data_IF_299290816407
#
_entry.id   IF_299290816407
#
_cell.length_a   1.000
_cell.length_b   1.000
_cell.length_c   1.000
_cell.angle_alpha   90.00
_cell.angle_beta   90.00
_cell.angle_gamma   90.00
#
_symmetry.space_group_name_H-M   'P 1'
#
loop_
_entity.id
_entity.type
_entity.pdbx_description
1 polymer ?
#
# COMPACT_ATOMS: atom_id res chain seq x y z
N UNK A 1 -10.44 20.15 15.84
CA UNK A 1 -10.96 19.07 14.80
C UNK A 1 -10.37 17.52 14.49
N UNK A 2 -11.01 16.54 14.65
CA UNK A 2 -10.25 15.41 14.54
C UNK A 2 -10.33 15.30 13.27
N UNK A 3 -9.20 15.72 12.30
CA UNK A 3 -8.93 15.70 10.77
C UNK A 3 -8.95 14.20 10.51
N UNK A 4 -9.88 13.84 10.14
CA UNK A 4 -10.12 12.82 9.29
C UNK A 4 -9.26 12.56 8.15
N UNK A 5 -7.98 12.84 7.98
CA UNK A 5 -6.86 12.57 6.68
C UNK A 5 -5.60 11.99 7.58
N UNK A 6 -5.18 11.22 7.15
CA UNK A 6 -4.76 9.81 7.76
C UNK A 6 -3.12 9.95 6.68
N UNK A 7 -2.39 11.14 6.70
CA UNK A 7 -1.60 10.62 5.52
C UNK A 7 -0.63 9.12 5.17
N UNK A 8 -0.42 9.12 6.11
CA UNK A 8 0.05 7.26 6.03
C UNK A 8 -0.74 5.98 5.82
N UNK A 9 -1.74 6.23 5.96
CA UNK A 9 -3.20 5.33 5.43
C UNK A 9 -3.19 5.13 4.12
N UNK A 10 -3.21 4.25 3.44
CA UNK A 10 -2.50 4.00 2.24
C UNK A 10 -3.49 2.56 1.64
N UNK A 11 -3.85 2.46 0.26
CA UNK A 11 -4.35 1.23 -0.28
C UNK A 11 -3.54 0.37 -0.64
N UNK A 12 -3.19 -0.93 -0.22
CA UNK A 12 -1.92 -1.85 -0.72
C UNK A 12 -2.31 -2.71 -0.79
N UNK A 13 -1.87 -2.93 -1.86
CA UNK A 13 -2.26 -4.49 -3.05
C UNK A 13 -1.96 -5.76 -1.69
N UNK A 14 -2.91 -6.66 -1.45
CA UNK A 14 -2.47 -8.07 -1.22
C UNK A 14 -2.64 -9.04 -1.83
N UNK A 15 -1.60 -10.14 -1.24
CA UNK A 15 -1.96 -11.23 -2.53
C UNK A 15 -2.35 -12.30 -1.20
N UNK A 16 -3.85 -13.15 -1.37
CA UNK A 16 -4.15 -14.08 0.04
C UNK A 16 -3.01 -15.71 -0.89
N UNK A 17 -3.54 -16.05 0.06
CA UNK A 17 -2.56 -17.81 -0.09
C UNK A 17 -2.91 -18.48 -1.44
N UNK A 18 -4.55 -17.75 -1.65
CA UNK A 18 -4.92 -18.63 -2.83
C UNK A 18 -4.55 -17.76 -4.13
N UNK A 19 -3.55 -16.72 -4.14
CA UNK A 19 -3.19 -16.20 -5.15
C UNK A 19 -4.45 -14.84 -5.43
N UNK A 20 -5.71 -14.79 -4.94
CA UNK A 20 -6.59 -13.87 -5.30
C UNK A 20 -5.89 -12.52 -4.64
N UNK A 21 -5.70 -11.42 -5.46
CA UNK A 21 -5.48 -9.87 -4.89
C UNK A 21 -6.67 -9.32 -4.49
N UNK A 22 -6.06 -8.59 -3.18
CA UNK A 22 -7.52 -7.68 -2.87
C UNK A 22 -6.56 -6.17 -2.31
N UNK A 23 -7.45 -5.14 -2.14
CA UNK A 23 -7.24 -3.99 -1.57
C UNK A 23 -7.35 -3.86 -0.18
N UNK A 24 -6.21 -3.75 0.93
CA UNK A 24 -6.20 -3.74 2.03
C UNK A 24 -6.19 -1.65 2.63
N UNK A 25 -6.34 -1.42 3.48
CA UNK A 25 -5.66 -0.16 3.72
C UNK A 25 -4.93 -0.29 4.97
N UNK A 26 -3.81 0.02 4.98
CA UNK A 26 -2.71 -0.17 5.86
C UNK A 26 -2.54 0.91 6.17
N UNK A 27 -1.46 1.35 7.77
CA UNK A 27 -0.85 2.36 7.69
C UNK A 27 0.70 1.99 7.39
N UNK A 28 1.11 3.28 6.76
CA UNK A 28 2.40 2.75 5.92
C UNK A 28 3.49 4.41 6.74
N UNK A 29 4.54 4.57 7.35
CA UNK A 29 5.20 5.21 7.82
C UNK A 29 5.27 6.05 6.62
N UNK A 30 5.50 7.09 6.68
CA UNK A 30 5.84 8.60 6.10
C UNK A 30 7.34 8.22 5.34
N UNK A 31 7.84 7.79 4.56
CA UNK A 31 9.33 7.58 4.09
C UNK A 31 9.76 6.01 3.67
N UNK A 32 8.87 5.75 3.99
CA UNK A 32 8.77 3.98 3.58
C UNK A 32 8.24 3.59 2.24
N UNK A 33 7.66 4.94 1.70
CA UNK A 33 6.91 4.86 0.25
C UNK A 33 8.27 4.91 -0.97
N UNK A 34 9.38 4.58 -0.42
CA UNK A 34 10.80 4.68 -1.12
C UNK A 34 11.25 3.43 -1.20
N UNK A 35 10.02 2.09 -0.59
CA UNK A 35 10.67 0.66 -0.69
C UNK A 35 9.84 -0.33 -1.44
N UNK A 36 9.00 0.56 -1.95
CA UNK A 36 8.01 -0.62 -3.39
C UNK A 36 9.03 -0.22 -4.39
N UNK A 37 10.18 -0.92 -4.64
CA UNK A 37 10.40 -1.47 -5.77
C UNK A 37 9.39 -1.41 -7.06
N UNK A 38 10.38 -0.69 -7.90
CA UNK A 38 9.34 -0.51 -8.93
C UNK A 38 8.87 -1.63 -9.94
N UNK A 39 6.89 -1.56 -10.08
CA UNK A 39 6.57 -2.34 -11.02
C UNK A 39 7.75 -2.42 -12.53
N UNK A 40 8.20 -3.58 -12.11
CA UNK A 40 8.84 -4.00 -13.55
C UNK A 40 7.55 -4.15 -14.69
N UNK A 41 8.48 -3.56 -15.80
CA UNK A 41 7.89 -2.98 -17.08
C UNK A 41 8.15 -4.34 -17.30
N UNK A 42 6.72 -5.23 -17.88
CA UNK A 42 7.47 -6.53 -18.93
C UNK A 42 7.75 -6.06 -20.44
N UNK A 43 8.66 -6.80 -20.86
CA UNK A 43 9.70 -6.34 -22.51
C UNK A 43 8.58 -6.38 -23.64
#
# INVERSE_FOLDING_TARGET
MRERFCPECRWTVVTDPAGRRRLEMRWVPLGAAAAHSPVARAA
#
